data_IF_883271777351
#
_entry.id   IF_883271777351
#
_cell.length_a   1.000
_cell.length_b   1.000
_cell.length_c   1.000
_cell.angle_alpha   90.00
_cell.angle_beta   90.00
_cell.angle_gamma   90.00
#
_symmetry.space_group_name_H-M   'P 1'
#
loop_
_entity.id
_entity.type
_entity.pdbx_description
1 polymer ?
#
# COMPACT_ATOMS: atom_id res chain seq x y z
N UNK A 1 18.41 -38.06 41.67
CA UNK A 1 19.70 -37.64 40.32
C UNK A 1 18.51 -36.40 39.47
N UNK A 2 18.84 -35.89 39.41
CA UNK A 2 18.49 -34.51 38.68
C UNK A 2 18.46 -34.64 37.22
N UNK A 3 17.53 -35.13 36.45
CA UNK A 3 17.59 -35.03 34.89
C UNK A 3 17.26 -33.51 34.13
N UNK A 4 18.66 -33.29 33.65
CA UNK A 4 18.82 -32.09 33.04
C UNK A 4 18.54 -31.80 31.68
N UNK A 5 17.14 -31.37 31.11
CA UNK A 5 16.87 -31.68 29.67
C UNK A 5 17.31 -30.11 28.88
N UNK A 6 18.18 -30.29 28.06
CA UNK A 6 18.32 -28.90 26.82
C UNK A 6 17.67 -28.96 26.55
N UNK A 7 16.92 -27.92 26.16
CA UNK A 7 15.70 -27.61 25.29
C UNK A 7 15.91 -26.37 24.05
N UNK A 8 15.57 -26.23 22.81
CA UNK A 8 16.14 -25.23 22.33
C UNK A 8 14.02 -24.66 22.44
N UNK A 9 14.11 -23.73 23.17
CA UNK A 9 12.53 -22.86 22.74
C UNK A 9 12.98 -22.37 21.42
N UNK A 10 11.89 -22.36 20.53
CA UNK A 10 11.55 -21.47 19.40
C UNK A 10 10.26 -21.36 19.59
N UNK A 11 10.04 -20.05 18.67
CA UNK A 11 8.58 -19.58 18.81
C UNK A 11 7.50 -20.72 17.83
N UNK A 12 6.47 -20.79 18.61
CA UNK A 12 5.42 -21.37 17.89
C UNK A 12 4.75 -21.07 16.56
N UNK A 13 5.05 -20.12 16.34
CA UNK A 13 5.10 -19.24 14.77
C UNK A 13 5.47 -18.30 14.80
N UNK A 14 6.58 -18.81 13.95
CA UNK A 14 7.32 -17.61 13.13
C UNK A 14 7.62 -17.28 11.58
N UNK A 15 6.69 -16.72 11.03
CA UNK A 15 5.96 -15.78 10.09
C UNK A 15 7.63 -14.89 9.63
N UNK A 16 8.34 -15.83 8.19
CA UNK A 16 8.58 -14.74 7.56
C UNK A 16 8.14 -13.94 6.98
N UNK A 17 7.89 -12.90 7.17
CA UNK A 17 7.24 -11.61 6.03
C UNK A 17 8.10 -10.92 5.05
N UNK A 18 8.10 -11.69 4.37
CA UNK A 18 8.48 -11.48 2.99
C UNK A 18 7.68 -10.53 2.05
N UNK A 19 7.91 -9.11 2.33
CA UNK A 19 7.20 -8.25 1.76
C UNK A 19 6.59 -8.80 0.31
N UNK A 20 5.77 -8.87 0.31
CA UNK A 20 5.15 -9.20 -1.15
C UNK A 20 4.85 -8.38 -2.33
N UNK A 21 5.54 -7.09 -2.14
CA UNK A 21 5.69 -5.55 -3.18
C UNK A 21 7.43 -5.37 -2.82
N UNK A 22 7.51 -5.29 -4.19
CA UNK A 22 8.66 -4.45 -4.49
C UNK A 22 9.14 -2.68 -4.28
N UNK A 23 9.48 -2.17 -3.12
CA UNK A 23 9.16 -1.19 -3.04
C UNK A 23 10.20 -1.06 -1.97
N UNK A 24 10.97 0.37 -1.83
CA UNK A 24 11.86 0.59 -1.09
C UNK A 24 11.46 0.78 0.31
N UNK A 25 11.80 0.04 1.69
CA UNK A 25 11.53 0.62 2.66
C UNK A 25 11.81 1.85 3.29
N UNK A 26 11.25 2.76 3.64
CA UNK A 26 11.62 4.61 3.60
C UNK A 26 12.01 4.30 5.52
N UNK A 27 11.25 3.39 6.60
CA UNK A 27 11.14 3.68 7.49
C UNK A 27 10.64 2.05 8.19
N UNK A 28 11.30 1.75 9.10
CA UNK A 28 11.26 0.37 10.30
C UNK A 28 10.71 0.84 11.32
N UNK A 29 9.39 0.60 11.94
CA UNK A 29 9.06 1.49 12.55
C UNK A 29 8.92 0.13 14.08
N UNK A 30 9.41 -0.63 13.98
CA UNK A 30 9.51 -1.97 14.65
C UNK A 30 10.95 -2.62 14.49
N UNK A 31 11.67 -2.97 16.30
CA UNK A 31 12.56 -3.39 16.03
C UNK A 31 12.55 -5.11 15.85
N UNK A 32 13.84 -5.93 16.12
CA UNK A 32 13.85 -7.20 16.05
C UNK A 32 13.32 -7.97 17.44
N UNK A 33 12.49 -8.65 17.80
CA UNK A 33 12.11 -9.32 19.08
C UNK A 33 11.20 -8.06 20.16
N UNK A 34 10.39 -7.22 19.29
CA UNK A 34 9.68 -6.32 19.64
C UNK A 34 8.35 -7.44 19.75
N UNK A 35 7.88 -6.92 20.54
CA UNK A 35 5.78 -7.89 21.01
C UNK A 35 5.12 -6.74 19.82
N UNK A 36 4.71 -7.35 18.89
CA UNK A 36 3.46 -6.38 18.22
C UNK A 36 1.85 -7.07 18.26
N UNK A 37 1.14 -6.45 17.99
CA UNK A 37 -0.11 -6.37 18.11
C UNK A 37 -0.69 -5.95 16.61
N UNK A 38 -2.11 -6.65 15.90
CA UNK A 38 -2.88 -6.44 15.12
C UNK A 38 -3.36 -5.26 14.85
N UNK A 39 -2.41 -4.82 13.90
CA UNK A 39 -2.87 -3.30 13.65
C UNK A 39 -1.86 -2.58 13.50
N UNK A 40 -0.71 -2.80 14.18
CA UNK A 40 0.22 -2.10 13.97
C UNK A 40 1.28 -1.64 13.13
N UNK A 41 1.64 -1.07 12.35
CA UNK A 41 2.27 -0.22 11.44
C UNK A 41 3.91 -1.15 11.43
N UNK A 42 4.36 -1.91 10.79
CA UNK A 42 5.66 -2.62 11.00
C UNK A 42 7.28 -1.52 10.40
N UNK A 43 6.32 -1.49 9.30
CA UNK A 43 6.96 -0.83 8.16
C UNK A 43 6.49 0.51 7.65
N UNK A 44 6.72 1.79 6.90
CA UNK A 44 6.26 2.59 6.03
C UNK A 44 7.57 2.32 4.70
N UNK A 45 6.83 2.19 3.39
CA UNK A 45 7.28 2.18 2.19
C UNK A 45 7.09 3.47 1.48
N UNK A 46 8.15 3.92 1.04
CA UNK A 46 8.15 5.02 0.70
C UNK A 46 6.61 5.27 -0.45
N UNK A 47 5.89 6.29 -0.26
CA UNK A 47 4.38 6.68 -0.95
C UNK A 47 4.75 7.18 -1.93
N UNK A 48 6.01 7.70 -2.80
CA UNK A 48 6.07 8.91 -3.35
C UNK A 48 5.91 8.44 -5.02
N UNK A 49 6.32 7.17 -5.48
CA UNK A 49 6.10 6.23 -6.33
C UNK A 49 4.61 6.01 -6.73
N UNK A 50 3.86 5.72 -5.51
CA UNK A 50 2.63 5.76 -5.46
C UNK A 50 1.70 6.51 -6.04
N UNK A 51 2.15 8.06 -5.08
CA UNK A 51 1.19 9.04 -4.93
C UNK A 51 1.27 9.37 -6.31
N UNK A 52 2.51 9.39 -7.21
CA UNK A 52 2.32 9.84 -8.37
C UNK A 52 1.82 9.13 -9.52
N UNK A 53 1.77 7.89 -9.30
CA UNK A 53 0.58 7.00 -9.74
C UNK A 53 -0.82 7.12 -9.69
N UNK A 54 -1.11 7.83 -8.52
CA UNK A 54 -2.68 8.40 -7.96
C UNK A 54 -2.98 9.63 -8.41
N UNK A 55 -2.12 10.57 -8.46
CA UNK A 55 -2.11 11.58 -9.23
C UNK A 55 -2.67 11.46 -10.75
N UNK A 56 -1.88 10.94 -11.29
CA UNK A 56 -1.77 10.78 -12.55
C UNK A 56 -2.86 10.22 -13.11
N UNK A 57 -3.55 8.97 -12.38
CA UNK A 57 -4.92 8.64 -12.41
C UNK A 57 -5.93 9.31 -12.32
N UNK A 58 -5.55 10.68 -11.65
CA UNK A 58 -6.82 11.46 -10.99
C UNK A 58 -7.06 12.89 -12.60
N UNK A 59 -5.45 12.76 -12.69
CA UNK A 59 -5.41 14.18 -13.72
C UNK A 59 -6.25 13.04 -15.15
N UNK A 60 -5.82 12.19 -15.24
CA UNK A 60 -6.55 11.12 -16.19
C UNK A 60 -8.15 11.14 -16.26
N UNK A 61 -8.79 11.33 -15.11
CA UNK A 61 -10.19 11.01 -14.96
C UNK A 61 -10.74 12.71 -15.67
N UNK A 62 -10.19 13.84 -14.14
CA UNK A 62 -10.87 14.81 -14.74
C UNK A 62 -10.65 14.83 -16.33
N UNK A 63 -9.49 14.62 -16.85
CA UNK A 63 -9.29 14.98 -18.53
C UNK A 63 -10.78 14.51 -19.36
N UNK A 64 -10.90 13.09 -18.75
CA UNK A 64 -11.91 12.39 -19.30
C UNK A 64 -13.55 12.79 -18.81
N UNK A 65 -13.62 12.95 -17.94
CA UNK A 65 -14.85 13.72 -17.35
C UNK A 65 -15.04 15.24 -18.01
N UNK A 66 -14.07 16.12 -18.28
CA UNK A 66 -14.68 17.52 -18.84
C UNK A 66 -14.54 16.79 -20.58
N UNK A 67 -13.52 15.72 -21.17
CA UNK A 67 -14.21 15.73 -22.49
C UNK A 67 -15.95 14.77 -22.81
N UNK A 68 -16.30 14.11 -21.84
CA UNK A 68 -17.48 14.25 -22.00
C UNK A 68 -18.31 15.28 -21.84
N UNK A 69 -18.31 16.34 -20.62
CA UNK A 69 -18.84 17.20 -20.62
C UNK A 69 -18.72 18.05 -21.81
N UNK A 70 -17.71 18.53 -22.35
CA UNK A 70 -17.56 19.38 -23.87
C UNK A 70 -18.09 18.59 -24.98
N UNK A 71 -18.17 17.10 -24.84
CA UNK A 71 -18.75 16.38 -26.20
C UNK A 71 -20.35 16.87 -25.63
N UNK A 72 -20.53 16.54 -24.90
CA UNK A 72 -22.19 16.70 -24.42
C UNK A 72 -22.66 18.09 -24.99
N UNK A 73 -21.65 19.18 -24.37
CA UNK A 73 -22.24 20.10 -24.72
C UNK A 73 -22.62 20.42 -26.21
N UNK A 74 -21.57 20.21 -27.23
CA UNK A 74 -21.12 20.32 -28.45
C UNK A 74 -22.30 19.56 -29.24
N UNK A 75 -22.94 18.63 -28.47
CA UNK A 75 -24.31 17.82 -29.51
C UNK A 75 -25.35 18.52 -29.04
N UNK A 76 -25.80 19.62 -27.61
CA UNK A 76 -27.02 20.15 -27.41
C UNK A 76 -26.63 21.26 -28.00
N UNK A 77 -25.68 21.73 -28.54
CA UNK A 77 -25.69 23.01 -29.78
C UNK A 77 -26.35 22.58 -30.97
N UNK A 78 -25.44 21.09 -31.52
CA UNK A 78 -26.02 20.99 -32.73
C UNK A 78 -27.59 20.71 -32.70
N UNK A 79 -28.10 19.92 -31.21
CA UNK A 79 -29.50 19.77 -31.61
C UNK A 79 -30.56 20.94 -31.99
N UNK A 80 -30.03 22.25 -31.57
CA UNK A 80 -30.54 23.44 -31.81
C UNK A 80 -30.77 24.48 -33.08
N UNK A 81 -30.01 23.75 -33.71
CA UNK A 81 -30.05 24.08 -35.26
C UNK A 81 -30.76 23.32 -35.94
#
# INVERSE_FOLDING_TARGET
RELSYSGSVRARTEMNLGFRINGKITERLVDIGQRVKPGDVLARIDPADYDLSVNSAEASLEAAERQVETTGLARRRAEQL
#
